data_IF_601946334667
#
_entry.id   IF_601946334667
#
_cell.length_a   1.000
_cell.length_b   1.000
_cell.length_c   1.000
_cell.angle_alpha   90.00
_cell.angle_beta   90.00
_cell.angle_gamma   90.00
#
_symmetry.space_group_name_H-M   'P 1'
#
loop_
_entity.id
_entity.type
_entity.pdbx_description
1 polymer ?
#
# COMPACT_ATOMS: atom_id res chain seq x y z
N UNK A 1 -7.93 -28.24 8.75
CA UNK A 1 -8.67 -27.63 7.72
C UNK A 1 -8.61 -28.90 6.53
N UNK A 2 -10.00 -29.33 6.06
CA UNK A 2 -10.01 -30.28 5.45
C UNK A 2 -9.75 -30.31 4.17
N UNK A 3 -8.52 -30.75 3.04
CA UNK A 3 -7.74 -30.71 1.97
C UNK A 3 -8.78 -31.08 0.93
N UNK A 4 -9.99 -31.99 0.97
CA UNK A 4 -10.84 -32.49 0.25
C UNK A 4 -11.81 -31.98 -0.15
N UNK A 5 -12.26 -30.93 0.74
CA UNK A 5 -13.34 -29.88 0.63
C UNK A 5 -12.96 -28.46 0.09
N UNK A 6 -11.87 -28.54 0.74
CA UNK A 6 -10.97 -27.16 0.14
C UNK A 6 -10.87 -27.39 -1.91
N UNK A 7 -10.29 -28.53 -2.33
CA UNK A 7 -10.39 -28.57 -3.68
C UNK A 7 -11.16 -28.16 -4.52
N UNK A 8 -13.03 -28.15 -3.89
CA UNK A 8 -14.48 -27.71 -4.39
C UNK A 8 -14.45 -26.45 -4.51
N UNK A 9 -13.75 -25.15 -4.09
CA UNK A 9 -13.93 -23.95 -4.35
C UNK A 9 -13.25 -23.66 -4.67
N UNK A 10 -13.70 -23.74 -6.16
CA UNK A 10 -12.96 -22.94 -7.95
C UNK A 10 -13.00 -21.51 -8.08
N UNK A 11 -13.61 -21.05 -7.04
CA UNK A 11 -14.18 -19.43 -7.12
C UNK A 11 -12.74 -18.06 -7.45
N UNK A 12 -12.69 -17.40 -7.90
CA UNK A 12 -11.85 -16.46 -8.22
C UNK A 12 -11.53 -15.62 -6.88
N UNK A 13 -12.70 -15.68 -6.12
CA UNK A 13 -12.64 -14.88 -4.88
C UNK A 13 -11.88 -15.76 -3.63
N UNK A 14 -12.07 -16.72 -4.07
CA UNK A 14 -11.53 -17.75 -3.02
C UNK A 14 -10.10 -18.10 -3.06
N UNK A 15 -9.72 -17.95 -4.67
CA UNK A 15 -7.98 -18.20 -5.51
C UNK A 15 -7.70 -16.78 -4.51
N UNK A 16 -7.98 -15.80 -4.79
CA UNK A 16 -7.62 -14.55 -4.29
C UNK A 16 -7.10 -14.29 -2.44
N UNK A 17 -8.06 -14.76 -1.75
CA UNK A 17 -8.37 -14.70 0.03
C UNK A 17 -7.03 -15.82 -0.18
N UNK A 18 -6.99 -17.02 -0.69
CA UNK A 18 -5.60 -17.83 -0.22
C UNK A 18 -4.16 -17.67 -0.83
N UNK A 19 -4.43 -16.63 -1.72
CA UNK A 19 -2.94 -16.09 -2.55
C UNK A 19 -2.73 -14.78 -1.17
N UNK A 20 -3.66 -13.95 -0.52
CA UNK A 20 -3.56 -13.02 0.38
C UNK A 20 -2.93 -14.15 1.95
N UNK A 21 -3.56 -14.98 1.98
CA UNK A 21 -3.46 -15.71 2.74
C UNK A 21 -1.56 -16.17 3.33
N UNK A 22 -1.03 -16.67 2.18
CA UNK A 22 0.06 -16.85 1.98
C UNK A 22 1.09 -15.19 1.78
N UNK A 23 0.55 -15.19 1.13
CA UNK A 23 1.61 -13.69 1.17
C UNK A 23 1.42 -13.20 2.40
N UNK A 24 0.85 -12.95 3.28
CA UNK A 24 0.98 -12.85 4.42
C UNK A 24 1.75 -13.25 5.70
N UNK A 25 1.71 -14.97 5.30
CA UNK A 25 2.68 -15.90 5.92
C UNK A 25 3.66 -15.56 5.83
N UNK A 26 4.27 -15.02 4.60
CA UNK A 26 5.69 -14.75 3.96
C UNK A 26 5.92 -13.60 4.51
N UNK A 27 5.24 -12.45 4.70
CA UNK A 27 5.32 -11.02 5.04
C UNK A 27 6.22 -11.32 6.12
N UNK A 28 5.49 -11.62 7.11
CA UNK A 28 5.13 -12.06 8.65
C UNK A 28 6.98 -12.90 8.60
N UNK A 29 7.17 -13.92 7.93
CA UNK A 29 9.11 -14.18 8.17
C UNK A 29 9.67 -13.22 7.92
N UNK A 30 9.33 -12.14 6.60
CA UNK A 30 10.26 -11.12 6.34
C UNK A 30 10.54 -10.05 7.34
N UNK A 31 9.33 -9.56 8.04
CA UNK A 31 9.40 -8.70 9.20
C UNK A 31 10.60 -9.22 10.48
N UNK A 32 10.18 -10.58 10.29
CA UNK A 32 11.23 -11.17 11.96
C UNK A 32 12.77 -11.12 10.90
N UNK A 33 13.03 -11.37 9.62
CA UNK A 33 14.50 -11.05 9.31
C UNK A 33 14.86 -9.69 9.61
N UNK A 34 13.88 -8.62 9.63
CA UNK A 34 14.25 -7.43 9.35
C UNK A 34 13.93 -6.97 10.55
N UNK A 35 13.82 -7.44 11.56
CA UNK A 35 13.98 -7.04 13.08
C UNK A 35 12.10 -6.64 13.22
N UNK A 36 11.50 -6.10 12.85
CA UNK A 36 10.73 -5.12 13.40
C UNK A 36 9.87 -5.61 14.33
N UNK A 37 9.29 -5.06 15.09
CA UNK A 37 8.75 -5.66 16.38
C UNK A 37 7.01 -5.57 16.17
N UNK A 38 6.50 -5.49 14.96
CA UNK A 38 5.15 -5.75 14.79
C UNK A 38 5.27 -6.89 13.55
N UNK A 39 3.95 -7.47 13.78
CA UNK A 39 3.43 -8.23 12.39
C UNK A 39 3.50 -7.47 10.86
N UNK A 40 4.36 -8.14 9.98
CA UNK A 40 4.59 -7.55 8.62
C UNK A 40 3.44 -7.95 7.60
N UNK A 41 2.37 -7.52 7.56
CA UNK A 41 1.03 -8.05 6.66
C UNK A 41 1.03 -7.22 5.60
N UNK A 42 0.47 -7.63 4.26
CA UNK A 42 -0.09 -6.75 2.76
C UNK A 42 -0.30 -5.35 3.43
N UNK A 43 -1.69 -4.84 4.04
CA UNK A 43 -1.64 -4.20 4.13
C UNK A 43 -0.88 -3.13 4.71
N UNK A 44 0.00 -3.23 5.85
CA UNK A 44 1.27 -2.31 6.41
C UNK A 44 2.17 -2.15 5.49
N UNK A 45 2.50 -3.28 4.97
CA UNK A 45 3.41 -3.30 3.70
C UNK A 45 3.27 -2.34 2.65
N UNK A 46 1.77 -1.84 2.04
CA UNK A 46 1.52 -1.03 1.52
C UNK A 46 1.31 0.33 2.07
N UNK A 47 0.81 0.10 3.08
CA UNK A 47 0.70 1.89 3.47
C UNK A 47 1.99 1.67 3.91
N UNK A 48 3.67 2.03 4.74
CA UNK A 48 4.59 2.06 4.43
C UNK A 48 5.10 2.29 3.14
N UNK A 49 4.58 1.80 1.92
CA UNK A 49 5.42 1.82 0.71
C UNK A 49 4.43 3.13 -0.01
N UNK A 50 3.41 3.28 0.20
CA UNK A 50 2.87 4.84 -0.12
C UNK A 50 3.07 6.06 0.50
N UNK A 51 3.36 5.74 2.38
CA UNK A 51 3.42 6.83 3.03
C UNK A 51 5.37 7.10 2.63
N UNK A 52 5.81 6.19 2.13
CA UNK A 52 7.49 6.47 1.81
C UNK A 52 7.48 6.98 0.72
N UNK A 53 6.66 6.96 -0.61
CA UNK A 53 7.05 7.56 -1.63
C UNK A 53 6.10 8.30 -1.65
N UNK A 54 5.34 9.74 -0.75
CA UNK A 54 4.61 11.03 -0.35
C UNK A 54 6.05 11.65 -0.21
N UNK A 55 6.58 10.51 0.93
CA UNK A 55 7.37 11.62 1.58
C UNK A 55 8.54 12.21 1.12
N UNK A 56 8.93 10.98 -0.11
CA UNK A 56 10.29 11.00 -0.94
C UNK A 56 9.58 12.13 -1.95
N UNK A 57 8.07 13.18 -2.26
CA UNK A 57 8.07 14.04 -3.47
C UNK A 57 7.66 13.05 -4.18
N UNK A 58 7.38 11.60 -4.66
CA UNK A 58 6.49 11.20 -5.75
C UNK A 58 5.57 12.21 -6.08
N UNK A 59 4.88 12.59 -7.11
CA UNK A 59 3.59 12.68 -7.69
C UNK A 59 2.29 11.97 -7.18
N UNK A 60 1.47 12.45 -6.21
CA UNK A 60 0.31 11.30 -5.62
C UNK A 60 -0.45 10.82 -6.42
N UNK A 61 -1.07 11.38 -8.20
CA UNK A 61 -1.58 10.52 -9.12
C UNK A 61 -0.66 9.57 -9.64
N UNK A 62 0.80 9.59 -9.79
CA UNK A 62 1.94 8.16 -10.10
C UNK A 62 1.29 7.37 -8.80
N UNK A 63 1.48 7.97 -7.72
CA UNK A 63 1.16 7.11 -6.40
C UNK A 63 0.10 5.96 -6.15
N UNK A 64 -0.85 6.96 -6.72
CA UNK A 64 -2.54 6.35 -6.92
C UNK A 64 -2.85 5.17 -8.28
N UNK A 65 -1.74 5.19 -8.82
CA UNK A 65 -1.80 4.78 -10.18
C UNK A 65 -0.83 2.92 -9.56
N UNK A 66 0.32 3.05 -9.49
CA UNK A 66 1.29 2.74 -9.06
C UNK A 66 0.40 1.76 -7.84
N UNK A 67 -0.44 2.28 -6.77
CA UNK A 67 -1.10 1.35 -5.73
C UNK A 67 -2.54 0.92 -6.20
N UNK A 68 -2.59 1.14 -7.65
CA UNK A 68 -4.11 0.63 -8.17
C UNK A 68 -5.16 1.35 -7.29
N UNK A 69 -5.13 2.26 -6.78
CA UNK A 69 -6.24 3.49 -5.95
C UNK A 69 -6.20 4.59 -6.78
N UNK A 70 -7.47 5.42 -5.89
CA UNK A 70 -7.73 6.69 -6.41
C UNK A 70 -7.03 7.68 -5.64
N UNK A 71 -6.75 8.93 -6.01
CA UNK A 71 -5.86 10.04 -5.34
C UNK A 71 -7.07 10.56 -4.15
N UNK A 72 -8.25 10.35 -3.74
CA UNK A 72 -9.03 10.43 -2.74
C UNK A 72 -8.77 9.79 -1.85
N UNK A 73 -8.30 8.38 -2.25
CA UNK A 73 -7.91 7.36 -1.11
C UNK A 73 -7.08 7.25 -0.60
N UNK A 74 -6.14 7.75 -1.42
CA UNK A 74 -4.65 8.46 -1.18
C UNK A 74 -4.81 9.28 0.14
N UNK A 75 -5.25 10.33 -0.19
CA UNK A 75 -5.69 12.26 0.40
C UNK A 75 -6.83 11.06 1.78
N UNK A 76 -7.29 10.68 1.88
CA UNK A 76 -7.91 10.48 3.07
C UNK A 76 -6.95 9.13 4.45
N UNK A 77 -5.95 8.27 3.75
CA UNK A 77 -5.57 7.70 4.65
C UNK A 77 -4.00 7.60 4.81
N UNK A 78 -3.78 8.38 3.61
CA UNK A 78 -2.13 8.37 4.27
C UNK A 78 -1.43 10.04 3.88
N UNK A 79 -2.42 10.85 4.09
CA UNK A 79 -1.70 12.07 4.34
C UNK A 79 -2.37 12.60 5.96
N UNK A 80 -1.42 12.56 6.67
CA UNK A 80 -0.85 13.15 7.98
C UNK A 80 -0.89 14.28 8.37
N UNK A 81 -0.22 15.13 7.38
CA UNK A 81 0.22 16.42 6.87
C UNK A 81 -1.32 17.62 7.02
N UNK A 82 -0.88 18.41 7.74
CA UNK A 82 -2.11 19.43 7.65
C UNK A 82 -2.39 19.82 6.22
N UNK A 83 -3.27 19.68 5.16
CA UNK A 83 -3.72 19.51 3.69
C UNK A 83 -3.01 21.03 3.13
N UNK A 84 -2.75 22.00 3.86
CA UNK A 84 -2.31 22.97 3.17
C UNK A 84 -0.52 22.75 2.85
N UNK A 85 0.12 22.15 3.74
CA UNK A 85 1.37 22.25 3.35
C UNK A 85 2.26 20.80 2.58
N UNK A 86 0.88 20.16 2.00
CA UNK A 86 0.99 19.04 1.29
C UNK A 86 0.82 19.89 0.03
N UNK A 87 -0.50 20.71 -0.58
CA UNK A 87 -0.58 21.18 -1.19
C UNK A 87 -0.19 22.59 -1.91
N UNK A 88 0.76 22.95 -0.88
CA UNK A 88 2.39 24.13 -1.16
C UNK A 88 3.24 23.11 -1.50
N UNK A 89 3.16 22.30 -1.29
CA UNK A 89 4.46 20.78 -1.90
C UNK A 89 4.04 20.52 -3.50
N UNK A 90 2.97 20.17 -3.53
CA UNK A 90 2.32 20.13 -4.96
C UNK A 90 2.48 21.23 -5.83
N UNK A 91 2.28 22.46 -5.41
CA UNK A 91 2.39 23.60 -6.27
C UNK A 91 3.84 23.78 -6.36
N UNK A 92 4.23 23.90 -5.39
CA UNK A 92 6.09 24.28 -5.74
C UNK A 92 6.67 23.11 -6.90
N UNK A 93 6.40 21.70 -6.64
CA UNK A 93 6.59 20.76 -7.75
C UNK A 93 6.36 20.77 -9.11
N UNK A 94 5.31 21.87 -9.33
CA UNK A 94 4.06 22.41 -10.86
C UNK A 94 5.18 23.07 -11.27
N UNK A 95 5.00 24.16 -10.22
CA UNK A 95 6.32 25.62 -10.32
C UNK A 95 7.48 25.62 -11.40
N UNK A 96 7.94 24.59 -10.15
CA UNK A 96 9.41 24.05 -10.69
C UNK A 96 9.87 23.33 -12.12
N UNK A 97 8.49 22.63 -12.51
CA UNK A 97 8.60 22.08 -13.39
C UNK A 97 8.15 22.68 -14.54
N UNK A 98 7.98 24.16 -14.29
CA UNK A 98 7.05 24.99 -15.57
C UNK A 98 8.06 26.40 -15.84
N UNK A 99 9.58 26.11 -15.01
CA UNK A 99 10.71 26.80 -15.58
C UNK A 99 11.70 26.00 -16.10
#
# INVERSE_FOLDING_TARGET
MDDEKEKTYQTKDYTFKKFREKLNIWLKSVGKELGVDYDLYAYVFRHTAITVALDSGLPISYIAMAAGTSIEMIQEHYYNGDSITNQQRLQMAFMKAAT
#
